data_IF_363592428112
#
_entry.id   IF_363592428112
#
_cell.length_a   1.000
_cell.length_b   1.000
_cell.length_c   1.000
_cell.angle_alpha   90.00
_cell.angle_beta   90.00
_cell.angle_gamma   90.00
#
_symmetry.space_group_name_H-M   'P 1'
#
loop_
_entity.id
_entity.type
_entity.pdbx_description
1 polymer ?
#
# COMPACT_ATOMS: atom_id res chain seq x y z
N UNK A 1 -50.00 16.12 -12.36
CA UNK A 1 -48.92 15.46 -12.52
C UNK A 1 -47.92 14.63 -11.40
N UNK A 2 -47.01 14.16 -12.01
CA UNK A 2 -46.19 13.15 -10.53
C UNK A 2 -45.41 13.89 -11.02
N UNK A 3 -44.42 14.59 -9.33
CA UNK A 3 -42.99 15.17 -9.20
C UNK A 3 -41.98 14.62 -9.82
N UNK A 4 -41.24 14.79 -9.98
CA UNK A 4 -39.59 13.91 -10.01
C UNK A 4 -39.21 13.39 -8.81
N UNK A 5 -38.66 12.29 -8.84
CA UNK A 5 -38.51 11.98 -7.30
C UNK A 5 -37.38 10.65 -7.44
N UNK A 6 -35.99 10.88 -6.38
CA UNK A 6 -35.47 9.84 -6.40
C UNK A 6 -35.71 8.89 -5.76
N UNK A 7 -35.73 7.52 -5.76
CA UNK A 7 -36.34 6.52 -4.44
C UNK A 7 -34.74 5.80 -4.80
N UNK A 8 -34.03 5.78 -5.37
CA UNK A 8 -32.35 5.12 -4.56
C UNK A 8 -31.38 6.39 -5.77
N UNK A 9 -30.20 6.39 -5.39
CA UNK A 9 -28.94 6.46 -6.01
C UNK A 9 -27.42 5.90 -5.35
N UNK A 10 -27.06 5.05 -5.93
CA UNK A 10 -25.50 4.27 -5.70
C UNK A 10 -24.53 4.36 -6.43
N UNK A 11 -23.44 4.39 -6.19
CA UNK A 11 -22.13 4.19 -6.62
C UNK A 11 -21.63 3.37 -6.83
N UNK A 12 -20.62 2.58 -8.14
CA UNK A 12 -19.92 1.10 -8.29
C UNK A 12 -18.85 1.25 -9.01
N UNK A 13 -17.68 1.05 -8.52
CA UNK A 13 -17.43 0.66 -7.08
C UNK A 13 -16.96 1.65 -6.14
N UNK A 14 -17.22 1.25 -4.79
CA UNK A 14 -17.36 2.28 -3.55
C UNK A 14 -16.91 1.45 -2.64
N UNK A 15 -15.52 1.46 -2.01
CA UNK A 15 -15.20 3.09 -2.36
C UNK A 15 -14.06 2.18 -3.80
N UNK A 16 -13.35 3.11 -4.46
CA UNK A 16 -12.71 2.97 -5.66
C UNK A 16 -11.62 3.36 -5.57
N UNK A 17 -10.42 2.68 -6.56
CA UNK A 17 -9.18 3.66 -5.90
C UNK A 17 -9.19 4.48 -7.80
N UNK A 18 -8.07 5.90 -7.11
CA UNK A 18 -7.35 6.46 -8.14
C UNK A 18 -7.35 6.16 -9.30
N UNK A 19 -7.92 6.65 -10.29
CA UNK A 19 -7.97 6.76 -11.75
C UNK A 19 -9.40 5.26 -12.14
N UNK A 20 -9.81 4.80 -11.38
CA UNK A 20 -10.75 3.79 -11.64
C UNK A 20 -11.94 4.35 -12.18
N UNK A 21 -12.92 3.92 -12.79
CA UNK A 21 -14.32 4.13 -13.12
C UNK A 21 -14.86 4.20 -12.32
N UNK A 22 -15.68 4.67 -11.87
CA UNK A 22 -17.19 4.94 -11.12
C UNK A 22 -18.31 4.57 -12.02
N UNK A 23 -19.32 3.85 -11.25
CA UNK A 23 -20.86 4.20 -12.57
C UNK A 23 -21.63 4.28 -11.43
N UNK A 24 -22.24 5.57 -11.97
CA UNK A 24 -23.68 6.18 -11.00
C UNK A 24 -25.14 5.66 -11.48
N UNK A 25 -25.72 4.79 -10.35
CA UNK A 25 -26.89 4.22 -11.16
C UNK A 25 -27.87 5.27 -10.12
N UNK A 26 -29.42 5.32 -10.55
CA UNK A 26 -30.02 6.19 -10.21
C UNK A 26 -31.31 5.49 -10.27
N UNK A 27 -32.34 5.38 -9.15
CA UNK A 27 -33.89 4.88 -9.69
C UNK A 27 -34.95 6.41 -9.81
N UNK A 28 -35.64 7.08 -10.70
CA UNK A 28 -36.39 8.29 -10.44
C UNK A 28 -37.52 7.89 -11.04
N UNK A 29 -38.59 8.39 -10.16
CA UNK A 29 -39.64 8.49 -10.28
C UNK A 29 -40.14 9.52 -11.06
N UNK A 30 -41.61 9.63 -11.20
CA UNK A 30 -42.57 11.02 -12.37
C UNK A 30 -42.76 10.92 -13.32
N UNK A 31 -43.88 12.34 -13.96
CA UNK A 31 -44.21 12.34 -15.04
C UNK A 31 -43.01 12.50 -16.02
N UNK A 32 -42.63 12.04 -17.30
CA UNK A 32 -41.76 12.44 -18.09
C UNK A 32 -42.10 13.64 -18.84
N UNK A 33 -40.84 14.59 -19.69
CA UNK A 33 -39.85 14.20 -19.56
C UNK A 33 -39.45 14.84 -18.13
N UNK A 34 -38.03 13.71 -17.47
CA UNK A 34 -37.92 14.00 -16.91
C UNK A 34 -35.88 14.69 -16.80
N UNK A 35 -35.79 15.69 -16.85
CA UNK A 35 -34.34 16.37 -16.84
C UNK A 35 -33.13 16.09 -15.66
N UNK A 36 -32.11 15.29 -15.65
CA UNK A 36 -31.25 14.87 -14.64
C UNK A 36 -29.93 15.86 -14.75
N UNK A 37 -29.46 16.04 -13.55
CA UNK A 37 -28.00 16.62 -13.59
C UNK A 37 -27.09 16.25 -12.58
N UNK A 38 -25.87 15.56 -12.56
CA UNK A 38 -25.00 15.04 -11.41
C UNK A 38 -23.96 16.26 -11.75
N UNK A 39 -23.43 16.48 -10.53
CA UNK A 39 -22.53 16.79 -9.99
C UNK A 39 -21.48 16.03 -9.27
N UNK A 40 -20.42 15.67 -9.49
CA UNK A 40 -19.57 14.83 -8.74
C UNK A 40 -18.59 15.23 -7.80
N UNK A 41 -18.91 16.37 -7.17
CA UNK A 41 -17.64 17.36 -6.30
C UNK A 41 -16.38 17.25 -6.22
N UNK A 42 -16.14 16.71 -7.82
CA UNK A 42 -14.51 17.48 -7.91
C UNK A 42 -14.65 18.71 -8.95
N UNK A 43 -16.23 19.20 -9.44
CA UNK A 43 -16.36 20.14 -10.55
C UNK A 43 -16.69 19.81 -11.85
N UNK A 44 -16.93 18.91 -11.78
CA UNK A 44 -17.33 17.88 -13.19
C UNK A 44 -18.59 17.55 -13.21
N UNK A 45 -19.66 17.24 -14.39
CA UNK A 45 -20.94 17.25 -14.16
C UNK A 45 -21.26 16.30 -15.17
N UNK A 46 -22.35 15.89 -15.51
CA UNK A 46 -23.16 15.10 -16.16
C UNK A 46 -24.37 14.93 -16.44
N UNK A 47 -25.10 14.97 -17.58
CA UNK A 47 -26.90 15.21 -18.00
C UNK A 47 -26.99 13.92 -18.34
N UNK A 48 -26.75 12.42 -18.00
CA UNK A 48 -27.38 11.05 -18.66
C UNK A 48 -27.84 10.39 -17.37
N UNK A 49 -28.65 9.53 -17.87
CA UNK A 49 -29.56 9.07 -16.96
C UNK A 49 -28.68 7.90 -15.71
N UNK A 50 -27.83 7.35 -16.69
CA UNK A 50 -26.56 6.40 -15.34
C UNK A 50 -24.91 6.98 -16.15
N UNK A 51 -24.24 8.19 -15.99
CA UNK A 51 -23.19 8.47 -15.77
C UNK A 51 -21.86 7.66 -15.64
N UNK A 52 -20.65 7.29 -16.12
CA UNK A 52 -19.49 6.87 -15.14
C UNK A 52 -18.63 8.21 -15.45
N UNK A 53 -18.20 8.50 -14.01
CA UNK A 53 -16.90 9.18 -13.41
C UNK A 53 -15.30 8.65 -13.14
N UNK A 54 -14.81 9.27 -13.11
CA UNK A 54 -13.17 8.64 -13.15
C UNK A 54 -12.35 10.27 -11.91
N UNK A 55 -12.52 9.31 -10.83
CA UNK A 55 -11.81 10.61 -10.43
C UNK A 55 -10.04 10.37 -10.19
N UNK A 56 -9.53 11.39 -10.09
CA UNK A 56 -7.84 11.52 -10.40
C UNK A 56 -6.86 11.59 -9.31
N UNK A 57 -7.63 12.08 -8.34
CA UNK A 57 -6.85 12.38 -6.95
C UNK A 57 -7.86 11.23 -5.65
N UNK A 58 -6.71 11.09 -4.63
CA UNK A 58 -7.95 10.36 -3.52
C UNK A 58 -8.21 11.31 -2.42
N UNK A 59 -9.57 10.87 -2.01
CA UNK A 59 -10.24 11.55 -1.14
C UNK A 59 -11.96 11.46 -1.10
N UNK A 60 -12.98 12.13 -0.41
CA UNK A 60 -13.93 11.99 -0.35
C UNK A 60 -15.00 13.12 -1.03
N UNK A 61 -15.52 12.13 -1.95
CA UNK A 61 -16.49 13.12 -3.19
C UNK A 61 -17.83 13.03 -3.10
N UNK A 62 -18.36 14.31 -2.53
CA UNK A 62 -20.04 14.23 -2.38
C UNK A 62 -20.56 14.21 -4.10
N UNK A 63 -21.39 13.17 -4.60
CA UNK A 63 -21.62 13.46 -5.79
C UNK A 63 -23.26 13.42 -5.91
N UNK A 64 -23.84 14.42 -6.23
CA UNK A 64 -25.36 14.66 -6.12
C UNK A 64 -25.80 14.69 -7.57
N UNK A 65 -27.16 14.01 -7.91
CA UNK A 65 -28.24 13.74 -8.38
C UNK A 65 -29.17 15.06 -8.68
N UNK A 66 -29.49 15.56 -8.98
CA UNK A 66 -30.75 16.45 -9.27
C UNK A 66 -31.52 16.15 -10.33
N UNK A 67 -32.81 16.08 -9.83
CA UNK A 67 -33.73 15.53 -11.08
C UNK A 67 -35.06 16.34 -10.85
N UNK A 68 -35.43 16.65 -11.96
CA UNK A 68 -36.56 17.69 -12.16
C UNK A 68 -37.39 17.70 -13.78
N UNK A 69 -38.88 17.78 -13.34
CA UNK A 69 -39.82 17.79 -14.64
C UNK A 69 -40.97 18.79 -14.63
N UNK A 70 -41.97 19.58 -14.97
CA UNK A 70 -42.90 20.54 -14.94
C UNK A 70 -43.89 20.46 -13.69
N UNK A 71 -43.50 19.21 -12.58
CA UNK A 71 -44.60 19.39 -11.61
C UNK A 71 -43.44 19.32 -10.19
N UNK A 72 -42.37 19.43 -10.77
CA UNK A 72 -41.36 19.68 -9.56
C UNK A 72 -39.83 18.87 -9.46
N UNK A 73 -39.24 19.45 -8.68
CA UNK A 73 -37.89 18.51 -8.74
C UNK A 73 -37.38 17.83 -7.18
N UNK A 74 -36.16 17.23 -7.10
CA UNK A 74 -35.70 16.39 -6.07
C UNK A 74 -34.33 16.30 -6.10
N UNK A 75 -33.09 16.21 -5.49
CA UNK A 75 -31.87 16.08 -4.86
C UNK A 75 -31.39 14.99 -4.64
N UNK A 76 -31.04 13.95 -4.54
CA UNK A 76 -30.25 13.31 -3.57
C UNK A 76 -28.33 13.23 -3.81
N UNK A 77 -27.48 12.82 -3.13
CA UNK A 77 -25.97 12.36 -2.66
C UNK A 77 -25.86 11.11 -2.45
N UNK A 78 -24.62 10.74 -2.96
CA UNK A 78 -23.70 9.74 -2.82
C UNK A 78 -22.72 10.05 -2.47
N UNK A 79 -21.73 9.32 -1.49
CA UNK A 79 -20.10 9.68 -0.98
C UNK A 79 -19.46 8.73 -1.76
N UNK A 80 -18.86 8.73 -2.53
CA UNK A 80 -17.50 7.94 -3.20
C UNK A 80 -16.26 8.25 -2.25
N UNK A 81 -15.58 7.09 -1.69
CA UNK A 81 -14.23 7.22 -0.93
C UNK A 81 -13.47 6.75 -1.90
N UNK A 82 -12.65 7.42 -2.69
CA UNK A 82 -11.47 7.22 -3.60
C UNK A 82 -9.94 7.15 -2.57
N UNK A 83 -9.26 5.74 -2.40
CA UNK A 83 -8.53 5.22 -2.23
C UNK A 83 -7.23 6.02 -3.17
N UNK A 84 -5.74 5.75 -2.32
CA UNK A 84 -4.86 6.16 -3.31
C UNK A 84 -4.81 4.57 -4.36
N UNK A 85 -4.42 4.28 -5.52
CA UNK A 85 -3.96 3.26 -5.96
C UNK A 85 -2.61 3.06 -5.72
N UNK A 86 -2.38 1.69 -4.95
CA UNK A 86 -1.43 1.42 -4.26
C UNK A 86 -0.65 0.48 -5.64
N UNK A 87 0.84 0.94 -5.83
CA UNK A 87 1.80 0.13 -7.17
C UNK A 87 1.49 -1.33 -7.09
N UNK A 88 1.41 -2.02 -7.75
CA UNK A 88 1.67 -3.33 -8.30
C UNK A 88 2.26 -4.27 -7.05
N UNK A 89 3.75 -3.37 -7.02
CA UNK A 89 4.91 -3.84 -6.55
C UNK A 89 4.60 -3.81 -4.91
N UNK A 90 3.76 -3.32 -4.45
CA UNK A 90 2.97 -3.26 -2.87
C UNK A 90 2.53 -4.07 -2.53
N UNK A 91 1.83 -5.17 -3.37
CA UNK A 91 1.14 -6.42 -3.29
C UNK A 91 1.89 -7.52 -3.98
N UNK A 92 2.46 -7.74 -4.12
CA UNK A 92 3.42 -8.98 -5.14
C UNK A 92 4.69 -9.07 -4.69
N UNK A 93 4.95 -7.78 -4.14
CA UNK A 93 6.59 -8.14 -3.78
C UNK A 93 6.84 -9.05 -2.48
N UNK A 94 7.22 -10.09 -2.69
CA UNK A 94 8.00 -11.56 -2.03
C UNK A 94 9.20 -11.43 -1.42
N UNK A 95 10.28 -10.91 -1.45
CA UNK A 95 11.24 -10.66 -1.22
C UNK A 95 12.33 -9.35 -1.31
N UNK A 96 13.08 -9.18 -0.23
CA UNK A 96 13.73 -7.61 -0.15
C UNK A 96 15.18 -8.25 -0.55
N UNK A 97 15.63 -7.41 -1.04
CA UNK A 97 17.34 -8.11 -0.86
C UNK A 97 18.08 -8.09 0.07
N UNK A 98 18.78 -9.17 0.56
CA UNK A 98 19.59 -9.12 1.92
C UNK A 98 20.82 -8.07 1.78
N UNK A 99 21.17 -7.51 2.98
CA UNK A 99 22.79 -7.17 3.20
C UNK A 99 23.61 -8.20 3.55
N UNK A 100 25.13 -7.69 3.17
CA UNK A 100 25.43 -8.97 3.23
C UNK A 100 26.71 -7.96 3.88
N UNK A 101 27.65 -8.42 5.53
CA UNK A 101 28.48 -7.94 5.95
C UNK A 101 30.01 -8.96 5.38
N UNK A 102 31.02 -7.89 6.53
CA UNK A 102 32.48 -8.19 6.50
C UNK A 102 32.21 -9.26 7.67
N UNK A 103 33.50 -10.42 7.79
CA UNK A 103 33.95 -11.17 9.15
C UNK A 103 33.50 -10.21 10.10
N UNK A 104 32.92 -11.02 11.04
CA UNK A 104 33.03 -10.64 12.61
C UNK A 104 32.63 -9.06 12.58
N UNK A 105 31.72 -8.14 11.48
CA UNK A 105 31.38 -7.06 11.37
C UNK A 105 29.59 -6.79 11.25
N UNK A 106 29.40 -6.09 12.17
CA UNK A 106 27.65 -5.44 11.81
C UNK A 106 27.74 -3.87 11.08
N UNK A 107 29.00 -3.84 10.77
CA UNK A 107 28.81 -2.29 9.85
C UNK A 107 28.64 -2.53 8.64
N UNK A 108 27.20 -2.34 7.83
CA UNK A 108 26.93 -2.20 6.54
C UNK A 108 28.37 -1.31 5.80
N UNK A 109 28.42 -2.20 4.83
CA UNK A 109 29.19 -2.15 3.42
C UNK A 109 28.37 -1.05 2.52
N UNK A 110 29.25 -0.67 1.76
CA UNK A 110 28.46 0.34 0.50
C UNK A 110 27.57 -0.58 -0.38
N UNK A 111 27.73 -1.91 -0.79
CA UNK A 111 26.86 -2.57 -1.18
C UNK A 111 25.86 -3.34 -0.46
N UNK A 112 25.68 -3.19 0.87
CA UNK A 112 25.09 -3.47 2.01
C UNK A 112 23.67 -1.82 1.61
N UNK A 113 24.37 -0.80 2.00
CA UNK A 113 23.90 0.28 1.99
C UNK A 113 22.75 0.39 0.76
N UNK A 114 23.42 0.02 -0.28
CA UNK A 114 22.93 0.05 -1.96
C UNK A 114 21.80 -1.16 -2.21
N UNK A 115 21.62 -2.10 -1.68
CA UNK A 115 20.50 -2.90 -1.71
C UNK A 115 19.67 -2.77 -0.73
N UNK A 116 20.00 -2.12 0.73
CA UNK A 116 19.27 -1.68 1.71
C UNK A 116 18.01 -0.44 0.90
N UNK A 117 18.53 0.46 0.20
CA UNK A 117 18.29 1.86 -0.34
C UNK A 117 17.07 1.23 -1.23
N UNK A 118 17.11 0.21 -1.69
CA UNK A 118 16.37 -0.12 -3.48
C UNK A 118 15.03 -0.77 -2.49
N UNK A 119 15.15 -1.30 -1.01
CA UNK A 119 14.45 -2.07 -0.17
C UNK A 119 13.34 -0.49 0.33
N UNK A 120 14.29 0.35 1.03
CA UNK A 120 14.06 1.29 1.26
C UNK A 120 12.29 2.04 0.46
N UNK A 121 13.13 2.40 -0.73
CA UNK A 121 13.06 2.97 -1.76
C UNK A 121 11.14 2.46 -1.91
N UNK A 122 11.14 1.05 -1.68
CA UNK A 122 10.08 -0.01 -2.29
C UNK A 122 8.76 -0.04 -0.78
N UNK A 123 9.57 0.14 0.61
CA UNK A 123 9.21 0.28 1.90
C UNK A 123 7.89 1.55 1.96
N UNK A 124 9.33 2.72 1.16
CA UNK A 124 8.41 4.14 1.58
C UNK A 124 7.24 4.39 0.20
N UNK A 125 6.69 3.76 -0.73
CA UNK A 125 6.19 3.41 -1.89
C UNK A 125 4.92 2.56 -1.25
N UNK A 126 5.29 1.82 -0.40
CA UNK A 126 4.15 0.76 -0.02
C UNK A 126 3.80 1.43 1.69
N UNK A 127 2.99 1.94 1.60
CA UNK A 127 2.65 2.22 3.05
C UNK A 127 1.87 0.79 4.11
N UNK A 128 1.58 0.14 2.99
CA UNK A 128 0.64 -0.93 3.67
C UNK A 128 1.64 -2.23 3.76
N UNK A 129 3.13 -2.41 3.63
CA UNK A 129 3.84 -3.26 4.31
C UNK A 129 4.95 -3.07 5.27
N UNK A 130 4.79 -3.78 5.80
CA UNK A 130 6.26 -4.02 7.59
C UNK A 130 7.30 -4.61 6.83
N UNK A 131 8.23 -4.76 7.63
CA UNK A 131 9.82 -5.48 7.25
C UNK A 131 9.90 -6.25 8.48
N UNK A 132 9.92 -7.49 8.32
CA UNK A 132 10.65 -8.53 9.72
C UNK A 132 12.46 -8.46 8.94
N UNK A 133 13.31 -8.16 9.77
CA UNK A 133 14.83 -8.86 9.70
C UNK A 133 14.94 -9.88 10.56
N UNK A 134 15.66 -10.62 9.29
CA UNK A 134 16.13 -12.01 10.10
C UNK A 134 17.82 -11.49 9.71
N UNK A 135 18.89 -11.54 11.03
CA UNK A 135 20.02 -11.28 10.41
C UNK A 135 20.95 -12.36 11.10
N UNK A 136 21.81 -12.86 10.47
CA UNK A 136 22.46 -13.87 10.47
C UNK A 136 24.29 -13.56 10.66
N UNK A 137 24.64 -14.79 11.54
CA UNK A 137 26.41 -15.08 11.56
C UNK A 137 26.67 -16.16 11.02
N UNK A 138 27.77 -16.24 10.34
CA UNK A 138 27.76 -17.40 9.52
C UNK A 138 28.98 -18.10 10.72
N UNK A 139 28.97 -19.65 10.37
CA UNK A 139 30.19 -20.49 11.10
C UNK A 139 31.72 -20.04 11.34
N UNK A 140 31.41 -20.10 12.70
CA UNK A 140 33.16 -19.78 12.99
C UNK A 140 33.52 -17.79 13.46
N UNK A 141 32.22 -17.45 13.15
CA UNK A 141 32.46 -15.50 13.73
C UNK A 141 32.35 -15.62 15.72
N UNK A 142 32.54 -14.82 16.35
CA UNK A 142 32.52 -15.12 16.90
C UNK A 142 31.03 -13.86 18.23
N UNK A 143 31.08 -15.04 18.96
CA UNK A 143 29.71 -14.44 19.95
C UNK A 143 28.28 -14.21 18.74
N UNK A 144 28.23 -15.11 17.99
CA UNK A 144 27.10 -15.33 17.12
C UNK A 144 25.63 -14.75 17.01
N UNK A 145 25.11 -14.84 18.28
CA UNK A 145 23.89 -14.23 18.28
C UNK A 145 23.92 -12.77 18.85
N UNK A 146 24.60 -12.13 19.78
CA UNK A 146 25.19 -10.77 19.71
C UNK A 146 25.17 -10.53 18.66
N UNK A 147 26.52 -10.47 17.35
CA UNK A 147 26.58 -10.23 16.22
C UNK A 147 25.57 -10.22 15.70
N UNK A 148 24.66 -11.27 15.60
CA UNK A 148 23.31 -11.48 14.70
C UNK A 148 21.84 -10.22 15.03
N UNK A 149 22.23 -9.65 16.11
CA UNK A 149 20.99 -8.99 16.70
C UNK A 149 22.05 -7.32 16.48
N UNK A 150 23.42 -6.97 16.76
CA UNK A 150 23.97 -6.04 16.16
C UNK A 150 23.79 -5.73 14.51
N UNK A 151 23.78 -6.40 13.57
CA UNK A 151 23.34 -6.91 12.68
C UNK A 151 21.91 -6.42 12.37
N UNK A 152 21.21 -6.86 12.73
CA UNK A 152 19.52 -6.63 12.49
C UNK A 152 19.36 -5.16 13.15
N UNK A 153 19.90 -4.31 14.00
CA UNK A 153 19.89 -3.46 14.41
C UNK A 153 20.33 -2.61 13.59
N UNK A 154 21.76 -3.05 13.02
CA UNK A 154 22.31 -2.18 12.08
C UNK A 154 20.78 -2.09 10.48
N UNK A 155 20.34 -2.54 10.69
CA UNK A 155 19.76 -2.71 9.02
C UNK A 155 19.06 -2.06 9.19
N UNK A 156 17.69 -2.47 10.46
CA UNK A 156 16.60 -1.29 11.10
C UNK A 156 17.17 0.42 11.36
N UNK A 157 18.25 0.09 11.80
CA UNK A 157 18.47 2.22 12.21
C UNK A 157 19.16 2.44 10.54
N UNK A 158 19.30 1.68 9.45
CA UNK A 158 19.13 2.24 8.45
C UNK A 158 17.84 2.26 7.22
N UNK A 159 16.82 1.36 7.72
CA UNK A 159 15.86 1.87 7.35
C UNK A 159 14.97 3.06 7.72
N UNK A 160 14.84 3.01 9.30
CA UNK A 160 14.96 4.30 9.64
C UNK A 160 15.18 5.78 9.49
N UNK A 161 16.41 5.71 9.45
CA UNK A 161 17.20 6.58 8.73
C UNK A 161 17.20 7.13 7.41
N UNK A 162 16.14 5.88 6.83
CA UNK A 162 15.42 6.22 5.50
C UNK A 162 13.59 6.39 4.94
N UNK A 163 13.64 6.89 6.43
CA UNK A 163 11.89 7.03 6.70
C UNK A 163 10.84 6.17 6.79
N UNK A 164 11.73 4.79 6.29
CA UNK A 164 10.61 3.89 6.85
C UNK A 164 10.60 4.06 8.22
N UNK A 165 9.14 4.52 8.48
CA UNK A 165 8.80 4.11 10.00
C UNK A 165 8.54 3.13 10.77
N UNK A 166 9.31 3.37 12.49
CA UNK A 166 9.28 2.46 13.08
C UNK A 166 8.65 1.59 13.67
N UNK A 167 7.83 1.74 13.78
CA UNK A 167 6.51 0.54 14.02
C UNK A 167 6.18 -0.50 12.65
N UNK A 168 6.51 -0.04 11.53
CA UNK A 168 6.62 -0.80 10.15
C UNK A 168 8.04 -2.06 10.55
N UNK A 169 9.00 -2.17 11.47
CA UNK A 169 9.86 -2.72 11.23
C UNK A 169 10.38 -3.69 12.67
N UNK A 170 10.46 -5.04 12.58
CA UNK A 170 10.09 -5.87 13.26
C UNK A 170 12.48 -6.29 13.27
N UNK A 171 12.81 -6.08 13.95
CA UNK A 171 14.08 -6.90 13.72
C UNK A 171 14.43 -7.80 15.01
N UNK A 172 15.72 -8.87 14.37
CA UNK A 172 15.74 -10.36 15.23
C UNK A 172 17.00 -10.71 15.11
N UNK A 173 18.06 -11.09 15.66
CA UNK A 173 19.38 -11.78 15.41
C UNK A 173 19.41 -13.47 15.80
N UNK A 174 19.51 -13.92 14.35
CA UNK A 174 18.97 -15.74 14.74
C UNK A 174 19.79 -16.29 14.83
N UNK A 175 21.33 -15.86 15.54
CA UNK A 175 22.52 -16.40 15.97
C UNK A 175 23.21 -16.77 14.36
N UNK A 176 23.83 -18.21 14.76
CA UNK A 176 24.77 -18.91 13.47
C UNK A 176 24.02 -19.73 12.49
N UNK A 177 24.12 -19.39 11.27
CA UNK A 177 23.52 -20.46 10.79
C UNK A 177 23.30 -21.94 10.85
N UNK A 178 22.70 -22.82 10.90
CA UNK A 178 22.84 -24.07 11.29
C UNK A 178 23.21 -24.92 10.04
N UNK A 179 23.23 -26.15 10.37
CA UNK A 179 23.73 -27.27 8.99
C UNK A 179 24.45 -27.03 8.03
N UNK A 180 25.60 -25.74 8.26
CA UNK A 180 26.69 -25.10 7.20
C UNK A 180 27.69 -25.53 8.12
N UNK A 181 28.74 -26.29 7.16
CA UNK A 181 30.39 -25.68 7.89
C UNK A 181 31.32 -25.17 7.19
N UNK A 182 32.24 -24.67 7.31
CA UNK A 182 33.06 -23.79 7.10
C UNK A 182 34.17 -24.23 5.75
N UNK A 183 34.30 -25.12 5.64
CA UNK A 183 35.23 -26.46 4.51
C UNK A 183 34.67 -26.14 3.27
N UNK A 184 33.39 -25.69 2.90
CA UNK A 184 33.02 -25.46 1.06
C UNK A 184 32.28 -24.21 0.88
N UNK A 185 33.16 -23.78 -0.24
CA UNK A 185 32.38 -22.64 -0.82
C UNK A 185 32.35 -21.10 -0.08
N UNK A 186 33.46 -21.06 1.00
CA UNK A 186 33.15 -19.98 1.87
C UNK A 186 32.02 -19.40 2.68
N UNK A 187 32.21 -18.87 3.47
CA UNK A 187 30.96 -18.41 4.70
C UNK A 187 30.32 -16.77 4.46
N UNK A 188 31.07 -16.24 3.08
CA UNK A 188 30.26 -15.04 2.75
C UNK A 188 28.66 -15.20 2.92
N UNK A 189 28.09 -15.88 2.08
CA UNK A 189 26.90 -15.97 1.57
C UNK A 189 26.23 -15.98 3.18
N UNK A 190 26.21 -16.61 4.32
CA UNK A 190 26.22 -16.46 5.69
C UNK A 190 26.03 -14.94 6.56
N UNK A 191 26.47 -14.53 6.46
CA UNK A 191 26.86 -12.95 6.92
C UNK A 191 25.99 -12.05 6.25
N UNK A 192 24.72 -12.81 6.93
CA UNK A 192 23.64 -11.29 6.44
C UNK A 192 22.67 -10.83 6.93
N UNK A 193 21.88 -10.32 6.84
CA UNK A 193 20.43 -9.92 7.19
C UNK A 193 19.64 -10.20 5.94
N UNK A 194 18.35 -10.63 5.92
CA UNK A 194 17.37 -10.73 5.39
C UNK A 194 16.33 -10.08 5.40
N UNK A 195 15.80 -9.05 4.75
CA UNK A 195 14.59 -8.49 4.65
C UNK A 195 13.28 -9.16 4.16
N UNK A 196 12.59 -9.41 4.87
CA UNK A 196 11.09 -10.11 4.58
C UNK A 196 10.11 -8.97 4.75
N UNK A 197 9.52 -8.58 3.62
CA UNK A 197 7.98 -7.90 4.04
C UNK A 197 7.14 -8.90 4.04
N UNK A 198 6.59 -8.01 4.57
CA UNK A 198 4.86 -8.58 5.07
C UNK A 198 3.52 -7.61 5.09
N UNK A 199 2.53 -8.01 4.76
CA UNK A 199 1.33 -7.07 4.13
C UNK A 199 0.80 -6.95 5.15
N UNK A 200 0.44 -6.17 5.63
CA UNK A 200 -0.80 -5.79 6.85
C UNK A 200 -2.05 -6.64 6.53
N UNK A 201 -2.36 -7.75 7.52
CA UNK A 201 -3.29 -8.73 7.82
C UNK A 201 -3.45 -10.39 7.27
N UNK A 202 -1.84 -10.24 7.33
CA UNK A 202 -1.30 -11.99 6.81
C UNK A 202 -1.00 -13.11 8.64
N UNK A 203 -1.08 -12.04 9.73
CA UNK A 203 -0.69 -12.02 10.99
C UNK A 203 -1.98 -12.57 11.77
N UNK A 204 -3.39 -13.13 11.48
CA UNK A 204 -4.16 -13.80 12.15
C UNK A 204 -4.59 -15.49 12.13
#
# INVERSE_FOLDING_TARGET
>A
PEPALITSVNADPNPADEGQTVRFNSNVQGEPPISREWSFGDGSTAMSESPTHTYEDPGEYTARLQVSNEAGEDSRTVTVEVNRALPEICTTVSELNSAFFESNSSTLTDEARKSLQENADVLSECPNLSVRIEAFAAPGERNPQSLSEDRAEAVADFYEGNGVPADRIEASGQGQVEGVTSKKGGTRQYRRADSIPEQEGDGM
#
